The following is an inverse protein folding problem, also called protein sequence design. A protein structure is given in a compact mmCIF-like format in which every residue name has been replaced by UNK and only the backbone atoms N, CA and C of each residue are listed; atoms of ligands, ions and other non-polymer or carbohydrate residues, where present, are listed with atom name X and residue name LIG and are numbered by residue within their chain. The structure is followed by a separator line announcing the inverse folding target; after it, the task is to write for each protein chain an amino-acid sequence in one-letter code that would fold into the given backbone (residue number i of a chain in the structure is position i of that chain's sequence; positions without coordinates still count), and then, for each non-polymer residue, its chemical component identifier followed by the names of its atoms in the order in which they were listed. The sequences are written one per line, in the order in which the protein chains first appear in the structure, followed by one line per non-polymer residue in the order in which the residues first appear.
data_IF_046441253198
#
_entry.id   IF_046441253198
#
_cell.length_a   1.000
_cell.length_b   1.000
_cell.length_c   1.000
_cell.angle_alpha   90.00
_cell.angle_beta   90.00
_cell.angle_gamma   90.00
#
_symmetry.space_group_name_H-M   'P 1'
#
loop_
_entity.id
_entity.type
_entity.pdbx_description
1 polymer ?
#
# COMPACT_ATOMS: atom_id res chain seq x y z
N UNK A 1 -3.09 16.55 79.87
CA UNK A 1 -3.52 16.38 79.12
C UNK A 1 -3.36 16.58 77.70
N UNK A 2 -2.88 15.57 77.04
CA UNK A 2 -2.27 15.32 75.95
C UNK A 2 -3.38 15.38 74.41
N UNK A 3 -3.21 16.14 73.64
CA UNK A 3 -3.52 16.32 72.22
C UNK A 3 -3.04 15.05 71.52
N UNK A 4 -4.25 14.57 70.80
CA UNK A 4 -4.00 13.83 69.61
C UNK A 4 -5.13 14.35 68.14
N UNK A 5 -4.15 15.04 67.49
CA UNK A 5 -4.22 15.05 65.92
C UNK A 5 -4.16 14.18 65.60
N UNK A 6 -5.66 13.63 64.91
CA UNK A 6 -5.57 12.46 63.68
C UNK A 6 -5.40 13.54 62.58
N UNK A 7 -4.58 13.15 61.56
CA UNK A 7 -4.08 13.70 60.25
C UNK A 7 -5.19 12.25 59.50
N UNK A 8 -5.67 12.48 58.88
CA UNK A 8 -6.60 11.65 57.89
C UNK A 8 -5.63 11.51 56.58
N UNK A 9 -5.15 10.93 56.12
CA UNK A 9 -4.70 10.24 54.90
C UNK A 9 -5.45 10.17 54.09
N UNK A 10 -5.94 10.69 52.80
CA UNK A 10 -6.90 10.52 51.70
C UNK A 10 -5.66 10.25 50.19
N UNK A 11 -5.67 8.68 50.57
CA UNK A 11 -4.77 7.87 49.55
C UNK A 11 -5.90 7.91 47.88
N UNK A 12 -5.56 8.46 47.09
CA UNK A 12 -6.24 8.59 45.66
C UNK A 12 -5.42 7.75 45.22
N UNK A 13 -6.51 6.48 44.58
CA UNK A 13 -6.07 5.92 44.10
C UNK A 13 -6.71 6.55 42.55
N UNK A 14 -5.69 6.83 41.60
CA UNK A 14 -5.90 6.95 40.28
C UNK A 14 -6.03 5.70 39.58
N UNK A 15 -7.35 5.40 39.04
CA UNK A 15 -6.85 4.02 38.28
C UNK A 15 -6.11 4.58 36.70
N UNK A 16 -4.86 4.10 36.41
CA UNK A 16 -4.55 3.82 34.95
C UNK A 16 -5.54 2.87 34.32
N UNK A 17 -6.16 3.57 33.53
CA UNK A 17 -6.95 2.96 32.67
C UNK A 17 -5.97 2.14 31.36
N UNK A 18 -5.62 1.22 31.69
CA UNK A 18 -4.63 0.42 30.69
C UNK A 18 -5.74 0.30 29.46
N UNK A 19 -5.48 1.25 28.56
CA UNK A 19 -5.62 1.18 27.35
C UNK A 19 -5.44 -0.10 26.56
N UNK A 20 -6.63 -1.09 26.50
CA UNK A 20 -6.67 -2.22 25.40
C UNK A 20 -5.92 -1.63 24.38
N UNK A 21 -4.30 -1.90 23.86
CA UNK A 21 -4.07 -1.87 22.37
C UNK A 21 -5.16 -3.27 21.62
N UNK A 22 -5.56 -2.57 20.23
CA UNK A 22 -6.74 -2.86 19.50
C UNK A 22 -6.03 -4.24 19.25
N UNK A 23 -6.41 -5.68 19.65
CA UNK A 23 -5.89 -6.32 19.02
C UNK A 23 -5.22 -6.75 17.52
N UNK A 24 -4.20 -7.08 17.27
CA UNK A 24 -3.48 -7.04 15.39
C UNK A 24 -4.17 -8.04 14.90
N UNK A 25 -5.08 -7.06 14.02
CA UNK A 25 -6.05 -7.81 12.67
C UNK A 25 -5.12 -8.61 11.95
N UNK A 26 -5.65 -10.18 12.04
CA UNK A 26 -4.91 -10.71 10.79
C UNK A 26 -5.43 -10.83 9.57
N UNK A 27 -4.80 -10.24 8.60
CA UNK A 27 -5.40 -9.57 7.49
C UNK A 27 -5.53 -10.76 6.92
N UNK A 28 -6.63 -11.50 5.77
CA UNK A 28 -7.41 -12.54 4.80
C UNK A 28 -6.53 -12.33 3.71
N UNK A 29 -5.82 -12.62 3.21
CA UNK A 29 -4.68 -13.04 1.74
C UNK A 29 -5.19 -13.99 0.65
N UNK A 30 -6.49 -14.75 1.23
CA UNK A 30 -7.66 -15.16 0.18
C UNK A 30 -6.76 -16.72 -0.44
N UNK A 31 -6.70 -16.82 -1.54
CA UNK A 31 -5.84 -18.01 -1.98
C UNK A 31 -4.48 -17.60 -2.29
N UNK A 32 -3.61 -16.85 -1.78
CA UNK A 32 -2.30 -15.74 -1.70
C UNK A 32 -2.24 -15.92 -4.05
N UNK A 33 -2.88 -15.60 -4.67
CA UNK A 33 -2.86 -15.22 -5.92
C UNK A 33 -2.68 -13.62 -6.39
N UNK A 34 -2.08 -13.50 -6.98
CA UNK A 34 -1.47 -12.26 -7.52
C UNK A 34 -2.39 -11.85 -7.66
N UNK A 35 -3.72 -11.93 -8.45
CA UNK A 35 -5.13 -11.32 -8.89
C UNK A 35 -5.51 -10.80 -7.78
N UNK A 36 -5.73 -11.87 -6.89
CA UNK A 36 -6.46 -11.61 -5.07
C UNK A 36 -5.80 -10.78 -4.50
N UNK A 37 -4.67 -11.15 -4.27
CA UNK A 37 -4.09 -9.95 -3.37
C UNK A 37 -4.53 -8.50 -3.83
N UNK A 38 -4.13 -8.30 -5.37
CA UNK A 38 -4.23 -7.32 -6.04
C UNK A 38 -5.59 -6.53 -6.13
N UNK A 39 -6.87 -7.66 -5.94
CA UNK A 39 -7.64 -7.06 -5.88
C UNK A 39 -8.18 -6.84 -4.48
N UNK A 40 -7.76 -7.09 -3.32
CA UNK A 40 -7.94 -7.02 -2.48
C UNK A 40 -7.40 -5.44 -1.44
N UNK A 41 -6.31 -5.43 -2.18
CA UNK A 41 -5.71 -4.12 -2.37
C UNK A 41 -6.57 -2.59 -2.81
N UNK A 42 -7.31 -2.96 -3.76
CA UNK A 42 -7.92 -1.97 -4.65
C UNK A 42 -9.41 -1.72 -3.40
N UNK A 43 -10.04 -2.60 -3.10
CA UNK A 43 -10.59 -2.60 -2.31
C UNK A 43 -10.43 -1.76 -0.66
N UNK A 44 -9.18 -2.35 -0.58
CA UNK A 44 -8.82 -1.67 0.98
C UNK A 44 -8.54 -0.14 0.63
N UNK A 45 -7.98 0.19 -0.62
CA UNK A 45 -7.46 0.99 -1.03
C UNK A 45 -9.30 2.44 -0.87
N UNK A 46 -10.37 1.45 -1.25
CA UNK A 46 -11.26 2.17 -1.86
C UNK A 46 -12.12 2.25 -0.37
N UNK A 47 -11.63 1.64 0.55
CA UNK A 47 -12.55 1.83 2.15
C UNK A 47 -11.63 2.31 2.75
N UNK A 48 -10.38 3.21 2.51
CA UNK A 48 -9.87 3.88 3.55
C UNK A 48 -8.57 3.39 3.78
N UNK A 49 -8.95 1.88 4.06
CA UNK A 49 -8.14 0.97 4.73
C UNK A 49 -6.53 0.54 4.22
N UNK A 50 -5.53 1.95 4.14
CA UNK A 50 -4.47 2.30 3.80
C UNK A 50 -3.34 1.38 3.86
N UNK A 51 -3.55 1.08 5.69
CA UNK A 51 -2.28 0.36 6.23
C UNK A 51 -2.45 -1.00 5.58
N UNK A 52 -3.93 -2.08 4.93
CA UNK A 52 -4.45 -2.93 4.84
C UNK A 52 -3.77 -3.21 3.17
N UNK A 53 -3.90 -1.89 2.44
CA UNK A 53 -4.14 -1.52 0.76
C UNK A 53 -2.60 -1.95 1.15
N UNK A 54 -1.49 -1.38 1.74
CA UNK A 54 0.03 -1.45 1.31
C UNK A 54 0.61 -3.34 2.06
N UNK A 55 -0.70 -3.97 3.22
CA UNK A 55 0.01 -5.34 3.33
C UNK A 55 -0.43 -6.15 2.37
N UNK A 56 -1.58 -5.74 1.20
CA UNK A 56 -1.77 -6.70 0.72
C UNK A 56 -0.85 -6.70 -0.55
N UNK A 57 -0.44 -5.20 -0.90
CA UNK A 57 0.67 -5.12 -2.24
C UNK A 57 2.03 -5.62 -1.93
N UNK A 58 2.29 -5.54 -0.52
CA UNK A 58 3.39 -6.00 -0.19
C UNK A 58 3.39 -7.48 -0.20
N UNK A 59 2.44 -8.16 0.21
CA UNK A 59 2.12 -10.17 0.29
C UNK A 59 2.41 -10.15 -1.34
N UNK A 60 1.93 -8.93 -1.98
CA UNK A 60 1.47 -9.33 -3.54
C UNK A 60 3.07 -9.80 -4.33
N UNK A 61 4.12 -8.58 -4.23
CA UNK A 61 5.29 -8.14 -4.03
C UNK A 61 6.04 -8.88 -3.95
N UNK A 62 5.98 -9.64 -2.57
CA UNK A 62 6.73 -11.00 -1.78
C UNK A 62 6.85 -11.67 -2.67
N UNK A 63 6.03 -11.97 -3.09
CA UNK A 63 5.66 -13.72 -4.22
C UNK A 63 5.72 -14.02 -5.01
N UNK A 64 5.38 -12.53 -5.97
CA UNK A 64 5.69 -12.15 -7.69
C UNK A 64 6.61 -11.20 -8.14
N UNK A 65 7.35 -11.06 -7.58
CA UNK A 65 8.26 -9.20 -7.59
C UNK A 65 8.90 -10.52 -8.94
N UNK A 66 9.68 -11.57 -8.31
CA UNK A 66 10.60 -12.42 -9.69
C UNK A 66 9.86 -12.52 -10.69
N UNK A 67 8.65 -13.07 -10.71
CA UNK A 67 7.97 -13.38 -11.94
C UNK A 67 7.56 -12.09 -12.63
N UNK A 68 7.35 -11.08 -11.93
CA UNK A 68 7.09 -9.96 -12.98
C UNK A 68 8.50 -8.86 -13.62
N UNK A 69 9.30 -9.34 -13.02
CA UNK A 69 10.58 -8.70 -13.56
C UNK A 69 10.80 -9.24 -14.41
N UNK A 70 10.59 -10.76 -14.89
CA UNK A 70 10.82 -11.77 -15.66
C UNK A 70 10.04 -11.43 -16.75
N UNK A 71 8.66 -11.36 -16.93
CA UNK A 71 8.10 -10.83 -17.48
C UNK A 71 8.25 -9.64 -18.19
N UNK A 72 8.55 -8.31 -17.67
CA UNK A 72 8.88 -7.18 -17.58
C UNK A 72 10.33 -7.07 -19.04
N UNK A 73 11.20 -7.61 -18.56
CA UNK A 73 12.72 -8.45 -19.12
C UNK A 73 12.48 -9.30 -20.83
N UNK A 74 11.21 -9.56 -20.64
CA UNK A 74 10.38 -10.45 -22.15
C UNK A 74 9.95 -9.66 -22.81
N UNK A 75 9.62 -8.40 -22.50
CA UNK A 75 8.97 -7.62 -23.78
C UNK A 75 9.87 -6.33 -24.18
N UNK A 76 10.09 -6.14 -25.27
CA UNK A 76 10.07 -4.86 -26.30
C UNK A 76 9.17 -3.94 -26.34
N UNK A 77 7.70 -4.21 -26.02
CA UNK A 77 6.79 -3.15 -26.21
C UNK A 77 5.17 -3.44 -24.92
N UNK A 78 4.57 -2.69 -25.18
CA UNK A 78 3.25 -3.29 -24.32
C UNK A 78 2.55 -4.36 -24.79
N UNK A 79 2.28 -5.03 -24.27
CA UNK A 79 1.54 -6.38 -25.36
C UNK A 79 0.06 -5.79 -25.26
N UNK A 80 0.05 -6.26 -26.65
CA UNK A 80 -1.49 -5.93 -27.26
C UNK A 80 -2.32 -6.18 -25.91
N UNK A 81 -4.06 -6.41 -26.41
CA UNK A 81 -4.87 -6.53 -25.67
C UNK A 81 -5.53 -8.17 -25.58
N UNK A 82 -4.99 -8.06 -26.57
CA UNK A 82 -5.55 -10.20 -26.83
C UNK A 82 -4.19 -11.37 -26.07
N UNK A 83 -3.04 -10.84 -25.85
CA UNK A 83 -2.19 -10.89 -24.90
C UNK A 83 -1.68 -10.63 -23.78
N UNK A 84 -2.64 -9.88 -23.54
CA UNK A 84 -2.18 -8.69 -22.39
C UNK A 84 -1.97 -9.99 -20.95
N UNK A 85 -3.21 -10.46 -20.82
CA UNK A 85 -3.33 -11.52 -19.48
C UNK A 85 -2.32 -12.36 -19.68
N UNK A 86 -1.20 -12.62 -20.83
CA UNK A 86 -0.37 -13.79 -20.52
C UNK A 86 0.52 -13.19 -19.75
N UNK A 87 0.78 -11.67 -19.25
CA UNK A 87 1.93 -11.19 -18.64
C UNK A 87 0.97 -10.83 -16.69
N UNK A 88 0.34 -11.42 -16.84
CA UNK A 88 -0.29 -11.49 -15.02
C UNK A 88 0.34 -11.00 -14.20
N UNK A 89 1.68 -11.15 -13.74
CA UNK A 89 2.37 -11.32 -12.86
C UNK A 89 2.73 -9.87 -12.85
N UNK A 90 3.25 -9.44 -14.40
CA UNK A 90 3.59 -8.03 -14.37
C UNK A 90 2.42 -7.31 -14.38
N UNK A 91 1.14 -7.44 -14.88
CA UNK A 91 0.45 -6.21 -14.48
C UNK A 91 -0.24 -6.49 -13.43
N UNK A 92 -0.17 -7.44 -12.48
CA UNK A 92 -0.68 -7.51 -11.01
C UNK A 92 0.08 -6.77 -9.94
N UNK A 93 1.95 -7.33 -10.19
CA UNK A 93 2.97 -6.46 -9.41
C UNK A 93 2.69 -5.11 -9.85
N UNK A 94 2.83 -4.88 -10.58
CA UNK A 94 2.65 -3.47 -11.63
C UNK A 94 1.90 -2.34 -10.90
N UNK A 95 0.47 -3.12 -10.90
CA UNK A 95 -0.51 -2.63 -10.14
C UNK A 95 -0.83 -2.23 -8.49
N UNK A 96 0.00 -3.86 -8.32
CA UNK A 96 0.26 -3.55 -6.60
C UNK A 96 0.96 -2.16 -6.28
N UNK A 97 2.09 -2.06 -6.62
CA UNK A 97 3.24 -1.13 -6.84
C UNK A 97 2.25 0.93 -6.80
N UNK A 98 1.22 0.55 -7.86
CA UNK A 98 0.63 1.73 -7.92
C UNK A 98 -0.60 1.76 -6.67
N UNK A 99 -1.04 1.17 -6.39
CA UNK A 99 -1.81 1.13 -4.99
C UNK A 99 -1.31 1.65 -4.09
N UNK A 100 0.00 0.76 -3.89
CA UNK A 100 0.67 1.07 -2.72
C UNK A 100 1.43 2.10 -2.26
N UNK A 101 1.37 2.91 -3.87
CA UNK A 101 1.82 4.42 -3.58
C UNK A 101 0.77 5.69 -3.18
N UNK A 102 -0.57 4.88 -3.61
CA UNK A 102 -1.40 6.00 -3.45
C UNK A 102 -2.02 5.37 -1.95
N UNK A 103 -1.88 4.48 -1.54
CA UNK A 103 -1.87 4.21 -0.24
C UNK A 103 -1.14 4.74 1.11
N UNK A 104 -0.05 5.06 0.57
CA UNK A 104 1.33 5.81 1.26
C UNK A 104 0.87 7.05 1.18
N UNK A 105 0.50 7.66 0.07
CA UNK A 105 0.14 9.37 0.10
C UNK A 105 -0.67 9.44 1.25
N UNK A 106 -1.60 8.95 1.38
CA UNK A 106 -2.94 8.83 2.11
C UNK A 106 -2.56 8.60 3.86
N UNK A 107 -1.16 8.07 3.76
CA UNK A 107 -1.03 7.68 5.14
C UNK A 107 0.07 8.89 5.93
N UNK A 108 0.84 9.87 4.56
CA UNK A 108 1.53 10.79 4.64
C UNK A 108 2.70 10.61 4.42
N UNK A 109 3.36 8.68 3.87
CA UNK A 109 4.41 8.75 3.89
C UNK A 109 5.31 8.75 2.31
N UNK A 110 5.33 9.93 2.09
CA UNK A 110 5.54 10.31 0.86
C UNK A 110 6.77 9.94 0.00
N UNK A 111 7.96 9.93 0.92
CA UNK A 111 9.05 9.09 0.56
C UNK A 111 8.79 8.01 0.08
N UNK A 112 7.80 6.58 0.91
CA UNK A 112 7.98 5.77 0.27
C UNK A 112 6.68 5.58 -0.86
N UNK A 113 5.61 6.27 -0.55
CA UNK A 113 4.87 6.64 -1.98
C UNK A 113 5.83 6.83 -3.40
N UNK A 114 7.03 7.48 -2.76
CA UNK A 114 7.65 7.77 -4.20
C UNK A 114 8.39 6.82 -4.57
N UNK A 115 9.09 6.07 -4.11
CA UNK A 115 9.56 4.76 -4.04
C UNK A 115 8.74 3.67 -4.33
N UNK A 116 7.84 3.66 -4.42
CA UNK A 116 6.44 2.34 -4.96
C UNK A 116 6.26 2.87 -6.11
N UNK A 117 5.95 4.25 -6.55
CA UNK A 117 5.65 4.34 -7.73
C UNK A 117 6.88 4.62 -8.57
N UNK A 118 7.95 4.84 -8.07
CA UNK A 118 9.18 4.66 -9.22
C UNK A 118 9.65 3.02 -9.51
N UNK A 119 9.02 2.32 -9.18
CA UNK A 119 9.10 0.49 -9.16
C UNK A 119 8.38 0.37 -10.36
N UNK A 120 7.07 0.85 -10.21
CA UNK A 120 6.31 0.79 -11.57
C UNK A 120 6.87 1.29 -12.91
N UNK A 121 7.00 2.64 -12.42
CA UNK A 121 7.55 3.48 -13.64
C UNK A 121 8.73 3.28 -14.14
N UNK A 122 9.95 3.00 -13.65
CA UNK A 122 10.84 2.65 -13.82
C UNK A 122 11.56 1.19 -14.18
N UNK A 123 10.81 0.50 -13.47
CA UNK A 123 11.16 -1.06 -13.83
C UNK A 123 10.22 -1.98 -13.93
N UNK A 124 8.79 -1.61 -14.49
CA UNK A 124 7.65 -2.55 -14.39
C UNK A 124 6.70 -1.50 -15.97
N UNK A 125 7.45 -0.74 -16.39
CA UNK A 125 6.89 -0.23 -17.28
C UNK A 125 6.01 -0.36 -18.44
N UNK A 126 5.80 -1.57 -18.50
CA UNK A 126 4.80 -2.63 -19.41
C UNK A 126 3.33 -3.14 -18.83
N UNK A 127 3.51 -2.77 -17.26
CA UNK A 127 1.91 -2.88 -16.70
C UNK A 127 0.81 -2.99 -17.42
N UNK A 128 -0.17 -3.26 -17.55
CA UNK A 128 -1.49 -2.91 -18.03
C UNK A 128 -2.35 -3.42 -17.40
N UNK A 129 -3.22 -2.92 -16.72
CA UNK A 129 -4.65 -3.32 -16.20
C UNK A 129 -5.61 -3.13 -16.06
N UNK A 130 -7.21 -4.02 -16.46
CA UNK A 130 -8.17 -3.89 -17.02
C UNK A 130 -8.95 -2.64 -16.02
N UNK A 131 -10.15 -1.43 -16.79
CA UNK A 131 -10.22 -0.77 -15.96
C UNK A 131 -11.73 -1.42 -16.01
N UNK A 132 -12.76 -1.90 -15.42
CA UNK A 132 -13.84 -2.47 -15.50
C UNK A 132 -14.77 -1.43 -16.41
N UNK A 133 -14.30 -0.03 -17.02
CA UNK A 133 -15.27 0.78 -17.49
C UNK A 133 -14.53 0.10 -19.50
N UNK A 134 -14.04 -0.08 -19.58
CA UNK A 134 -13.65 -1.01 -20.78
C UNK A 134 -12.23 -0.96 -21.33
N UNK A 135 -11.09 -0.59 -20.57
CA UNK A 135 -9.71 -0.09 -20.91
C UNK A 135 -8.97 -0.27 -20.27
N UNK A 136 -7.81 -1.05 -20.89
CA UNK A 136 -6.70 -1.48 -20.29
C UNK A 136 -5.77 0.01 -20.14
N UNK A 137 -5.73 0.24 -18.36
CA UNK A 137 -4.79 1.40 -18.58
C UNK A 137 -3.23 0.82 -17.91
N UNK A 138 -2.20 1.94 -17.73
CA UNK A 138 -0.82 1.86 -17.14
C UNK A 138 -0.53 2.52 -16.38
N UNK A 139 -0.27 1.37 -15.43
CA UNK A 139 0.39 1.74 -13.74
C UNK A 139 0.91 2.54 -13.97
N UNK A 140 2.51 2.86 -14.66
CA UNK A 140 3.36 3.37 -14.98
C UNK A 140 3.26 4.81 -15.51
N UNK A 141 2.23 5.11 -16.45
CA UNK A 141 2.10 6.10 -17.01
C UNK A 141 1.27 6.69 -15.53
N UNK A 142 0.13 6.26 -15.25
CA UNK A 142 -0.69 6.97 -13.83
C UNK A 142 0.37 6.98 -12.50
N UNK A 143 1.65 6.62 -12.55
CA UNK A 143 2.44 6.81 -11.44
C UNK A 143 3.33 7.99 -11.99
N UNK A 144 3.78 8.35 -12.86
CA UNK A 144 4.21 9.83 -13.20
C UNK A 144 3.83 10.72 -12.76
N UNK A 145 2.89 11.50 -13.22
CA UNK A 145 2.48 12.53 -12.38
C UNK A 145 2.45 12.56 -10.67
N UNK A 146 2.49 11.42 -9.90
CA UNK A 146 1.94 11.36 -8.45
C UNK A 146 3.70 11.14 -8.31
N UNK A 147 4.68 11.13 -8.75
CA UNK A 147 6.39 10.98 -8.80
C UNK A 147 6.42 12.52 -8.68
N UNK A 148 5.99 13.51 -9.86
CA UNK A 148 6.77 14.77 -9.74
C UNK A 148 5.89 15.57 -9.03
N UNK A 149 4.31 15.53 -8.67
CA UNK A 149 3.56 16.20 -7.66
C UNK A 149 4.38 16.03 -5.87
N UNK A 150 4.71 14.95 -5.90
CA UNK A 150 5.71 14.92 -4.39
C UNK A 150 6.74 15.29 -4.40
N UNK A 151 7.25 14.75 -5.14
CA UNK A 151 8.78 15.59 -5.18
C UNK A 151 8.92 16.61 -5.26
N UNK A 152 8.10 17.42 -5.63
CA UNK A 152 7.43 19.11 -5.69
C UNK A 152 7.39 18.98 -4.33
N UNK A 153 6.29 18.88 -4.25
CA UNK A 153 5.47 18.87 -2.36
C UNK A 153 6.98 19.17 -1.41
N UNK A 154 7.83 18.14 -1.86
CA UNK A 154 8.99 18.05 -0.63
C UNK A 154 9.91 18.85 -0.95
N UNK A 155 10.23 19.89 -2.14
CA UNK A 155 11.14 20.75 -2.39
C UNK A 155 10.61 22.28 -1.34
N UNK A 156 9.37 22.22 -1.19
CA UNK A 156 8.97 23.68 -0.60
C UNK A 156 8.74 23.21 0.84
N UNK A 157 9.07 21.94 1.65
CA UNK A 157 9.19 21.54 2.69
C UNK A 157 9.99 22.56 3.33
N UNK A 158 11.49 22.44 2.50
CA UNK A 158 12.85 23.21 3.25
C UNK A 158 12.60 24.84 3.02
#
# INVERSE_FOLDING_TARGET
MKRIMSLLAVVGLTSISLAQEPAERVLDYGDFTSVTLMVKAWEALGEGAYADAVSYTEKCTELYEERARTMQASLSEKPSADIVNDYWALNDVGTCYFIRGEALMKLQRDAEAIAAYKVVRDELYYAQAWDPKGWHWSPSDAAYPRVAMLESKRKIDF
#
